data_IF_210793167099
#
_entry.id   IF_210793167099
#
_cell.length_a   1.000
_cell.length_b   1.000
_cell.length_c   1.000
_cell.angle_alpha   90.00
_cell.angle_beta   90.00
_cell.angle_gamma   90.00
#
_symmetry.space_group_name_H-M   'P 1'
#
loop_
_entity.id
_entity.type
_entity.pdbx_description
1 polymer ?
#
# COMPACT_ATOMS: atom_id res chain seq x y z
N UNK A 1 -32.80 2.23 28.40
CA UNK A 1 -31.85 2.27 27.08
C UNK A 1 -31.82 1.66 25.89
N UNK A 2 -32.15 2.61 25.07
CA UNK A 2 -32.17 2.57 23.70
C UNK A 2 -30.92 1.83 23.04
N UNK A 3 -30.29 0.45 22.84
CA UNK A 3 -30.03 -0.05 21.86
C UNK A 3 -29.91 0.48 20.76
N UNK A 4 -29.38 1.38 20.23
CA UNK A 4 -29.10 1.88 19.01
C UNK A 4 -28.95 0.93 17.92
N UNK A 5 -29.40 1.10 16.50
CA UNK A 5 -28.91 -0.41 15.70
C UNK A 5 -27.27 -0.37 15.63
N UNK A 6 -26.74 -1.11 16.09
CA UNK A 6 -25.40 -1.62 15.68
C UNK A 6 -24.85 -1.19 14.29
N UNK A 7 -24.31 -0.07 14.05
CA UNK A 7 -24.18 -0.06 12.68
C UNK A 7 -22.99 -1.26 12.04
N UNK A 8 -23.65 -1.87 10.89
CA UNK A 8 -23.25 -3.25 10.48
C UNK A 8 -22.01 -2.39 9.41
N UNK A 9 -21.03 -2.71 9.31
CA UNK A 9 -19.62 -2.73 9.15
C UNK A 9 -20.02 -3.35 7.20
N UNK A 10 -19.88 -3.11 5.85
CA UNK A 10 -20.38 -3.63 4.82
C UNK A 10 -18.55 -4.03 4.27
N UNK A 11 -18.59 -5.39 4.25
CA UNK A 11 -17.07 -5.42 3.95
C UNK A 11 -17.25 -6.61 2.62
N UNK A 12 -15.96 -6.28 1.54
CA UNK A 12 -15.90 -7.09 0.76
C UNK A 12 -15.03 -8.42 0.77
N UNK A 13 -15.49 -9.23 0.96
CA UNK A 13 -14.09 -10.70 1.09
C UNK A 13 -13.95 -11.13 -0.45
N UNK A 14 -12.52 -11.12 0.00
CA UNK A 14 -11.63 -11.88 -1.35
C UNK A 14 -10.85 -12.70 -0.55
N UNK A 15 -11.27 -13.86 -1.01
CA UNK A 15 -10.20 -15.39 -0.51
C UNK A 15 -8.99 -15.08 -1.10
N UNK A 16 -9.25 -15.44 -2.72
CA UNK A 16 -8.09 -15.30 -3.58
C UNK A 16 -8.07 -16.60 -3.73
N UNK A 17 -6.17 -16.93 -3.91
CA UNK A 17 -5.65 -18.22 -3.61
C UNK A 17 -4.96 -18.90 -3.05
N UNK A 18 -4.65 -20.28 -3.26
CA UNK A 18 -3.27 -20.33 -1.99
C UNK A 18 -4.03 -20.57 -0.34
N UNK A 19 -2.82 -19.88 -0.19
CA UNK A 19 -3.65 -19.62 1.19
C UNK A 19 -4.66 -18.10 2.18
N UNK A 20 -4.69 -17.93 1.05
CA UNK A 20 -5.76 -16.43 1.29
C UNK A 20 -6.97 -17.06 1.65
N UNK A 21 -7.70 -18.11 1.33
CA UNK A 21 -8.94 -18.13 2.17
C UNK A 21 -8.54 -18.84 3.47
N UNK A 22 -7.65 -19.44 3.67
CA UNK A 22 -7.23 -19.96 5.11
C UNK A 22 -7.02 -18.68 5.95
N UNK A 23 -6.34 -17.58 5.45
CA UNK A 23 -5.99 -16.69 6.18
C UNK A 23 -7.01 -15.35 6.28
N UNK A 24 -8.01 -15.21 5.66
CA UNK A 24 -9.03 -14.23 5.88
C UNK A 24 -9.55 -15.30 6.92
N UNK A 25 -10.27 -16.72 7.10
CA UNK A 25 -10.97 -17.64 7.74
C UNK A 25 -10.49 -17.17 9.28
N UNK A 26 -9.17 -17.31 9.13
CA UNK A 26 -8.49 -16.76 10.83
C UNK A 26 -9.17 -15.62 11.15
N UNK A 27 -8.56 -14.30 10.15
CA UNK A 27 -8.87 -13.36 10.51
C UNK A 27 -10.03 -13.05 11.08
N UNK A 28 -11.21 -13.38 10.53
CA UNK A 28 -12.70 -13.01 10.41
C UNK A 28 -13.06 -13.72 12.07
N UNK A 29 -12.14 -15.18 12.42
CA UNK A 29 -12.53 -15.00 13.88
C UNK A 29 -12.10 -14.40 14.65
N UNK A 30 -10.88 -13.98 14.73
CA UNK A 30 -10.56 -12.48 15.59
C UNK A 30 -11.79 -11.22 15.59
N UNK A 31 -11.63 -11.14 14.08
CA UNK A 31 -13.01 -10.17 14.09
C UNK A 31 -14.25 -10.15 14.90
N UNK A 32 -14.79 -11.22 14.83
CA UNK A 32 -15.97 -11.96 15.63
C UNK A 32 -15.40 -12.06 16.92
N UNK A 33 -14.49 -12.51 17.39
CA UNK A 33 -14.01 -12.56 19.13
C UNK A 33 -13.90 -10.96 19.55
N UNK A 34 -13.71 -10.19 18.69
CA UNK A 34 -13.48 -8.46 19.10
C UNK A 34 -15.08 -7.95 18.81
N UNK A 35 -16.19 -8.58 19.02
CA UNK A 35 -17.75 -8.67 18.90
C UNK A 35 -17.94 -7.26 17.96
N UNK A 36 -17.27 -7.33 16.55
CA UNK A 36 -17.42 -6.43 15.46
C UNK A 36 -18.54 -7.01 14.32
N UNK A 37 -19.73 -5.96 14.55
CA UNK A 37 -20.72 -6.52 13.65
C UNK A 37 -20.29 -6.16 12.10
N UNK A 38 -19.91 -7.33 11.36
CA UNK A 38 -20.04 -7.10 9.72
C UNK A 38 -20.94 -8.14 8.97
N UNK A 39 -21.44 -7.08 7.70
CA UNK A 39 -22.15 -7.64 6.66
C UNK A 39 -20.76 -8.24 5.55
N UNK A 40 -21.10 -9.03 5.58
CA UNK A 40 -19.97 -9.55 4.60
C UNK A 40 -20.53 -10.14 3.23
N UNK A 41 -19.49 -9.70 2.28
CA UNK A 41 -19.98 -10.12 0.88
C UNK A 41 -18.96 -10.59 -0.10
N UNK A 42 -18.69 -11.76 -0.39
CA UNK A 42 -17.88 -13.07 -0.52
C UNK A 42 -17.93 -12.68 -2.13
N UNK A 43 -16.40 -12.79 -2.55
CA UNK A 43 -16.36 -11.87 -4.48
C UNK A 43 -15.12 -13.53 -4.40
N UNK A 44 -15.66 -14.27 -5.43
CA UNK A 44 -14.79 -15.45 -6.39
C UNK A 44 -13.54 -14.89 -7.31
N UNK A 45 -12.63 -14.02 -6.74
CA UNK A 45 -11.67 -13.50 -7.67
C UNK A 45 -10.34 -13.79 -7.77
N UNK A 46 -9.49 -13.96 -8.26
CA UNK A 46 -8.30 -14.70 -7.99
C UNK A 46 -7.77 -15.53 -9.52
N UNK A 47 -6.81 -15.85 -9.34
CA UNK A 47 -5.93 -16.94 -10.37
C UNK A 47 -6.78 -17.95 -10.99
N UNK A 48 -7.04 -18.87 -9.76
CA UNK A 48 -8.01 -20.04 -9.57
C UNK A 48 -9.52 -20.00 -10.42
N UNK A 49 -10.18 -18.77 -10.29
CA UNK A 49 -10.82 -17.97 -11.13
C UNK A 49 -10.51 -17.63 -12.59
N UNK A 50 -9.64 -16.74 -12.65
CA UNK A 50 -9.33 -16.53 -14.17
C UNK A 50 -9.15 -17.91 -14.77
N UNK A 51 -8.59 -19.23 -14.14
CA UNK A 51 -8.38 -20.27 -15.51
C UNK A 51 -9.43 -21.25 -15.44
N UNK A 52 -10.41 -20.96 -14.76
CA UNK A 52 -11.35 -21.53 -14.88
C UNK A 52 -12.23 -20.77 -15.34
N UNK A 53 -12.67 -19.34 -15.88
CA UNK A 53 -13.50 -18.95 -16.83
C UNK A 53 -12.94 -17.79 -17.83
N UNK A 54 -11.86 -17.27 -17.48
CA UNK A 54 -10.84 -16.17 -17.73
C UNK A 54 -11.42 -14.99 -17.04
N UNK A 55 -12.65 -14.99 -15.67
CA UNK A 55 -12.78 -13.78 -15.06
C UNK A 55 -10.82 -13.25 -14.21
N UNK A 56 -11.44 -12.32 -14.10
CA UNK A 56 -10.18 -11.31 -13.49
C UNK A 56 -11.50 -10.46 -12.50
N UNK A 57 -11.82 -9.16 -12.75
CA UNK A 57 -12.10 -8.08 -11.97
C UNK A 57 -13.36 -7.28 -13.03
N UNK A 58 -14.58 -7.76 -12.63
CA UNK A 58 -15.94 -7.10 -13.93
C UNK A 58 -16.28 -5.73 -13.19
N UNK A 59 -16.25 -5.12 -13.99
CA UNK A 59 -16.97 -3.66 -13.91
C UNK A 59 -17.94 -4.01 -12.71
N UNK A 60 -19.34 -4.32 -13.06
CA UNK A 60 -20.02 -4.32 -11.98
C UNK A 60 -19.59 -4.85 -10.66
N UNK A 61 -18.68 -5.10 -9.72
CA UNK A 61 -18.13 -5.75 -9.43
C UNK A 61 -17.51 -4.76 -8.38
N UNK A 62 -16.94 -4.06 -9.42
CA UNK A 62 -15.89 -2.35 -9.46
C UNK A 62 -17.12 -1.28 -9.15
N UNK A 63 -18.31 -1.56 -9.37
CA UNK A 63 -18.83 -0.65 -9.06
C UNK A 63 -19.75 -1.02 -7.30
N UNK A 64 -20.16 -2.03 -7.48
CA UNK A 64 -20.30 -3.05 -5.90
C UNK A 64 -19.80 -1.98 -4.63
N UNK A 65 -18.16 -2.36 -4.72
CA UNK A 65 -17.29 -2.32 -4.03
C UNK A 65 -17.01 -0.92 -3.58
N UNK A 66 -17.46 0.37 -4.29
CA UNK A 66 -17.59 1.57 -3.85
C UNK A 66 -18.93 2.09 -3.02
N UNK A 67 -19.52 1.07 -2.67
CA UNK A 67 -20.61 1.24 -1.48
C UNK A 67 -20.27 0.55 -0.67
N UNK A 68 -19.16 -0.60 -0.58
CA UNK A 68 -18.99 -0.84 0.82
C UNK A 68 -18.11 -0.26 2.11
N UNK A 69 -17.28 -0.52 2.44
CA UNK A 69 -16.61 0.51 3.76
C UNK A 69 -15.23 -0.33 3.42
N UNK A 70 -14.93 -1.42 3.48
CA UNK A 70 -13.23 -2.09 3.11
C UNK A 70 -13.63 -3.16 2.16
N UNK A 71 -12.68 -3.76 1.76
CA UNK A 71 -12.44 -4.83 1.56
C UNK A 71 -11.03 -5.76 2.09
N UNK A 72 -11.53 -6.60 2.39
CA UNK A 72 -10.51 -7.43 3.50
C UNK A 72 -10.26 -8.68 2.26
N UNK A 73 -8.96 -8.65 1.95
CA UNK A 73 -8.13 -9.39 0.78
C UNK A 73 -7.19 -10.40 1.04
N UNK A 74 -7.24 -11.44 0.98
CA UNK A 74 -6.51 -12.39 1.17
C UNK A 74 -5.11 -12.52 0.43
N UNK A 75 -4.94 -13.62 -0.24
CA UNK A 75 -3.63 -13.95 -1.24
C UNK A 75 -3.94 -13.94 -2.70
N UNK A 76 -3.45 -13.39 -3.21
CA UNK A 76 -3.89 -13.74 -5.00
C UNK A 76 -2.72 -14.17 -5.80
N UNK A 77 -2.85 -14.94 -6.45
CA UNK A 77 -1.99 -15.40 -7.62
C UNK A 77 -1.41 -16.92 -7.60
N UNK A 78 -1.49 -17.46 -8.63
CA UNK A 78 -1.12 -18.87 -8.58
C UNK A 78 0.35 -19.07 -9.74
N UNK A 79 1.18 -20.14 -9.83
CA UNK A 79 2.01 -19.98 -10.95
C UNK A 79 1.59 -20.73 -12.27
N UNK A 80 0.22 -21.53 -11.83
CA UNK A 80 -0.45 -21.58 -13.13
C UNK A 80 -1.17 -20.39 -14.38
N UNK A 81 -0.77 -19.36 -13.70
CA UNK A 81 -1.51 -17.68 -14.72
C UNK A 81 0.21 -17.22 -14.55
N UNK A 82 0.31 -16.50 -16.17
CA UNK A 82 1.04 -15.82 -16.54
C UNK A 82 1.31 -14.58 -15.83
N UNK A 83 2.50 -14.51 -15.31
CA UNK A 83 3.03 -13.25 -14.57
C UNK A 83 2.27 -11.92 -14.77
N UNK A 84 1.76 -11.26 -13.84
CA UNK A 84 1.45 -9.87 -14.73
C UNK A 84 -0.68 -9.81 -14.44
N UNK A 85 -0.73 -10.81 -14.84
CA UNK A 85 -2.34 -11.02 -15.48
C UNK A 85 -2.66 -10.56 -14.26
N UNK A 86 -3.15 -11.31 -13.00
CA UNK A 86 -3.79 -11.01 -11.67
C UNK A 86 -3.27 -10.13 -11.27
N UNK A 87 -2.49 -9.32 -10.98
CA UNK A 87 -1.41 -8.53 -10.79
C UNK A 87 -2.14 -7.12 -11.49
N UNK A 88 -2.52 -7.32 -12.67
CA UNK A 88 -2.53 -6.05 -13.17
C UNK A 88 -4.00 -6.09 -13.28
N UNK A 89 -4.72 -6.57 -13.49
CA UNK A 89 -6.49 -6.97 -13.52
C UNK A 89 -7.16 -6.79 -12.50
N UNK A 90 -6.53 -7.42 -11.74
CA UNK A 90 -7.36 -7.04 -10.38
C UNK A 90 -6.57 -6.24 -9.08
N UNK A 91 -5.30 -6.71 -8.42
CA UNK A 91 -4.56 -5.58 -7.68
C UNK A 91 -4.17 -4.27 -8.09
N UNK A 92 -3.73 -3.69 -9.17
CA UNK A 92 -3.62 -2.56 -9.43
C UNK A 92 -5.01 -1.84 -10.26
N UNK A 93 -5.85 -2.77 -11.15
CA UNK A 93 -6.87 -2.16 -10.99
C UNK A 93 -7.64 -1.51 -10.06
N UNK A 94 -8.12 -2.40 -9.03
CA UNK A 94 -8.53 -2.33 -7.60
C UNK A 94 -8.19 -0.82 -6.94
N UNK A 95 -6.30 -0.74 -6.94
CA UNK A 95 -5.92 0.19 -6.21
C UNK A 95 -6.46 1.96 -7.35
N UNK A 96 -6.02 1.36 -8.09
CA UNK A 96 -6.23 2.49 -9.38
C UNK A 96 -7.81 3.29 -9.77
N UNK A 97 -8.61 2.42 -9.67
CA UNK A 97 -10.41 2.50 -9.62
C UNK A 97 -10.91 3.00 -8.04
N UNK A 98 -10.18 2.72 -7.31
CA UNK A 98 -10.78 2.69 -5.87
C UNK A 98 -10.21 3.89 -5.44
N UNK A 99 -9.37 4.40 -6.21
CA UNK A 99 -7.95 5.63 -5.20
C UNK A 99 -7.24 5.28 -4.45
N UNK A 100 -6.96 3.85 -3.86
CA UNK A 100 -6.38 3.44 -2.53
C UNK A 100 -5.01 4.30 -2.69
N UNK A 101 -4.65 5.30 -2.56
CA UNK A 101 -3.10 6.27 -2.56
C UNK A 101 -2.25 5.66 -1.91
N UNK A 102 -2.92 5.36 -0.29
CA UNK A 102 -1.87 4.90 0.39
C UNK A 102 -1.72 3.75 0.95
N UNK A 103 -0.65 2.88 0.89
CA UNK A 103 -0.29 1.98 1.10
C UNK A 103 0.75 2.26 2.98
N UNK A 104 -0.50 1.60 3.72
CA UNK A 104 -0.17 1.97 5.19
C UNK A 104 0.41 0.59 5.68
N UNK A 105 1.96 0.62 6.12
CA UNK A 105 2.79 -0.78 6.73
C UNK A 105 2.87 -0.59 7.94
N UNK A 106 2.49 -0.88 9.06
CA UNK A 106 3.03 -0.53 10.20
C UNK A 106 3.85 -1.56 10.69
N UNK A 107 4.96 -2.12 11.45
CA UNK A 107 6.11 -2.76 11.77
C UNK A 107 6.03 -2.67 12.95
N UNK A 108 5.53 -3.70 13.80
CA UNK A 108 5.93 -3.66 15.38
C UNK A 108 6.50 -5.00 15.70
N UNK A 109 7.43 -4.77 16.85
CA UNK A 109 8.10 -5.77 17.30
C UNK A 109 7.98 -5.68 18.76
N UNK A 110 7.75 -6.28 19.64
CA UNK A 110 7.54 -6.28 21.23
C UNK A 110 9.51 -6.40 21.46
N UNK A 111 9.63 -6.05 22.57
CA UNK A 111 11.07 -6.27 23.58
C UNK A 111 11.10 -8.00 23.98
N UNK A 112 12.59 -8.35 23.46
CA UNK A 112 12.56 -9.62 23.70
C UNK A 112 14.46 -9.60 24.51
N UNK A 113 14.56 -10.24 25.17
CA UNK A 113 15.74 -10.88 26.06
C UNK A 113 16.45 -10.38 24.83
N UNK A 114 16.85 -10.85 23.45
CA UNK A 114 17.71 -10.34 22.62
C UNK A 114 17.45 -9.07 21.53
N UNK A 115 16.68 -8.25 21.73
CA UNK A 115 16.22 -7.56 21.00
C UNK A 115 15.48 -6.24 21.81
N UNK A 116 15.60 -4.97 21.61
CA UNK A 116 14.72 -4.26 21.87
C UNK A 116 13.32 -4.23 20.96
N UNK A 117 12.21 -3.22 21.70
CA UNK A 117 10.83 -3.38 21.24
C UNK A 117 11.37 -2.14 19.95
N UNK A 118 10.31 -2.39 18.82
CA UNK A 118 10.58 -1.26 17.82
C UNK A 118 9.04 -1.17 17.14
N UNK A 119 8.58 0.05 16.47
CA UNK A 119 7.35 0.26 16.39
C UNK A 119 6.98 1.96 15.63
N UNK A 120 7.52 1.61 14.17
CA UNK A 120 7.21 2.47 13.50
C UNK A 120 6.52 2.22 12.24
N UNK A 121 5.93 3.00 11.39
CA UNK A 121 4.80 2.95 9.93
C UNK A 121 5.40 3.21 8.71
N UNK A 122 5.60 2.63 7.88
CA UNK A 122 5.91 3.15 6.01
C UNK A 122 4.35 3.56 5.98
N UNK A 123 4.29 4.67 5.47
CA UNK A 123 3.28 5.34 4.34
C UNK A 123 4.07 5.29 2.88
N UNK A 124 3.33 3.99 2.29
CA UNK A 124 4.07 4.19 0.35
C UNK A 124 3.01 4.92 -0.15
N UNK A 125 3.13 5.59 -1.03
CA UNK A 125 2.64 5.85 -2.48
C UNK A 125 2.18 4.85 -3.02
N UNK A 126 0.67 4.66 -3.61
CA UNK A 126 0.32 3.15 -4.20
C UNK A 126 -0.23 3.26 -5.50
N UNK A 127 -0.27 4.34 -5.93
CA UNK A 127 -1.31 4.82 -7.27
C UNK A 127 -0.44 5.17 -8.62
N UNK A 128 0.78 5.58 -8.37
CA UNK A 128 1.69 6.36 -9.54
C UNK A 128 2.91 5.74 -9.01
N UNK A 129 4.57 6.22 -9.55
CA UNK A 129 5.27 5.81 -9.54
C UNK A 129 5.97 5.19 -11.07
N UNK A 130 6.68 3.55 -11.05
CA UNK A 130 6.56 2.82 -11.63
C UNK A 130 5.62 2.03 -12.10
N UNK A 131 4.40 1.54 -11.43
CA UNK A 131 3.30 0.86 -11.25
C UNK A 131 2.26 1.61 -12.46
N UNK A 132 2.33 2.89 -12.75
CA UNK A 132 1.40 3.54 -13.41
C UNK A 132 1.53 2.96 -14.98
N UNK A 133 2.50 1.81 -15.44
CA UNK A 133 2.60 1.35 -16.75
C UNK A 133 3.00 2.00 -17.81
N UNK A 134 3.72 3.34 -17.54
CA UNK A 134 4.35 4.32 -18.19
C UNK A 134 5.60 3.36 -19.01
N UNK A 135 5.73 2.98 -20.33
CA UNK A 135 6.94 2.54 -21.07
C UNK A 135 6.21 1.21 -21.91
N UNK A 136 7.39 0.55 -22.48
CA UNK A 136 7.65 -0.12 -23.61
C UNK A 136 8.43 -0.97 -24.59
N UNK A 137 7.89 -1.60 -25.34
CA UNK A 137 9.39 -2.11 -25.81
C UNK A 137 9.57 -1.84 -27.47
N UNK A 138 11.04 -1.71 -27.99
CA UNK A 138 11.06 -1.64 -29.42
C UNK A 138 12.18 -2.50 -29.34
N UNK A 139 11.81 -2.89 -30.69
CA UNK A 139 12.44 -4.27 -31.43
C UNK A 139 12.32 -5.88 -30.38
N UNK A 140 11.38 -5.86 -29.78
CA UNK A 140 11.29 -6.84 -29.03
C UNK A 140 11.74 -8.41 -29.77
N UNK A 141 12.82 -9.01 -28.80
CA UNK A 141 13.12 -10.67 -29.05
C UNK A 141 14.00 -10.36 -30.29
N UNK A 142 14.92 -9.18 -30.48
CA UNK A 142 15.93 -9.24 -30.96
C UNK A 142 17.11 -8.87 -30.35
N UNK A 143 18.99 -9.07 -30.94
CA UNK A 143 19.81 -8.76 -30.53
C UNK A 143 19.64 -7.54 -29.76
N UNK A 144 18.74 -6.40 -30.71
CA UNK A 144 19.07 -5.01 -30.70
C UNK A 144 17.25 -4.55 -29.86
N UNK A 145 16.83 -5.16 -29.06
CA UNK A 145 15.75 -4.85 -28.11
C UNK A 145 16.01 -3.38 -27.22
N UNK A 146 15.06 -2.77 -27.04
CA UNK A 146 15.35 -1.82 -26.13
C UNK A 146 13.81 -1.86 -25.19
N UNK A 147 14.59 -1.65 -23.49
CA UNK A 147 12.60 -1.79 -23.10
C UNK A 147 13.15 -0.28 -22.18
N UNK A 148 11.94 0.26 -21.94
CA UNK A 148 11.75 1.20 -21.24
C UNK A 148 10.50 1.50 -20.35
N UNK A 149 11.36 1.87 -19.11
CA UNK A 149 10.08 1.64 -17.55
C UNK A 149 10.41 3.22 -17.03
N UNK A 150 9.17 4.31 -17.16
CA UNK A 150 9.09 5.61 -16.90
C UNK A 150 8.78 5.55 -15.07
N UNK A 151 8.61 6.49 -14.66
CA UNK A 151 7.93 6.15 -13.05
C UNK A 151 7.02 8.09 -13.13
N UNK A 152 5.87 7.79 -12.73
CA UNK A 152 4.61 9.24 -13.14
C UNK A 152 4.61 9.47 -11.55
N UNK A 153 4.95 10.49 -11.57
CA UNK A 153 4.54 11.30 -10.16
C UNK A 153 3.91 12.93 -10.24
N UNK A 154 2.73 12.94 -9.71
CA UNK A 154 2.14 13.88 -9.92
C UNK A 154 2.29 15.06 -8.82
N UNK A 155 2.19 16.31 -8.81
CA UNK A 155 2.23 16.92 -7.51
C UNK A 155 0.92 16.52 -6.66
N UNK A 156 -0.37 16.40 -7.05
CA UNK A 156 -1.54 15.93 -6.51
C UNK A 156 -0.98 14.48 -5.93
N UNK A 157 -0.72 13.28 -6.32
CA UNK A 157 -0.13 12.24 -5.66
C UNK A 157 0.42 12.39 -4.56
N UNK A 158 2.13 12.89 -5.06
CA UNK A 158 2.99 13.28 -3.50
C UNK A 158 2.34 13.98 -2.66
N UNK A 159 1.89 15.18 -2.92
CA UNK A 159 0.80 16.17 -1.91
C UNK A 159 0.20 15.43 -1.18
N UNK A 160 -0.96 14.70 -1.90
CA UNK A 160 -2.22 14.10 -0.29
C UNK A 160 -1.17 12.48 0.46
N UNK A 161 -0.18 11.72 -0.51
CA UNK A 161 0.72 11.12 0.44
C UNK A 161 1.49 11.50 1.54
N UNK A 162 2.20 12.49 1.02
CA UNK A 162 3.08 13.19 2.27
C UNK A 162 2.27 13.94 3.35
N UNK A 163 0.80 14.63 3.23
CA UNK A 163 0.46 14.89 3.78
C UNK A 163 -0.12 13.73 4.98
N UNK A 164 -0.68 13.00 4.09
CA UNK A 164 -1.21 11.70 5.32
C UNK A 164 -0.17 11.20 5.91
N UNK A 165 1.20 11.17 5.90
CA UNK A 165 2.56 11.13 6.80
C UNK A 165 2.67 12.01 7.78
N UNK A 166 2.42 13.47 7.35
CA UNK A 166 2.47 14.60 8.77
C UNK A 166 1.47 14.15 9.39
N UNK A 167 0.00 14.28 9.20
CA UNK A 167 -0.84 13.80 10.15
C UNK A 167 -1.16 12.83 10.87
N UNK A 168 -0.59 11.36 10.29
CA UNK A 168 -0.20 10.70 11.10
C UNK A 168 0.51 11.07 12.13
N UNK A 169 2.22 11.27 11.71
CA UNK A 169 2.98 11.64 12.81
C UNK A 169 2.56 12.40 13.88
N UNK A 170 1.96 13.59 13.49
CA UNK A 170 1.06 14.32 14.70
C UNK A 170 0.60 13.46 15.82
N UNK A 171 -0.26 12.31 15.42
CA UNK A 171 -1.13 11.80 15.79
C UNK A 171 -0.11 10.76 17.16
N UNK A 172 1.32 10.31 16.74
CA UNK A 172 2.25 9.43 17.30
C UNK A 172 3.06 10.37 18.33
N UNK A 173 3.36 9.54 19.32
CA UNK A 173 4.12 9.96 20.15
C UNK A 173 5.57 10.91 19.82
N UNK A 174 6.25 10.13 19.49
CA UNK A 174 7.61 10.59 18.76
C UNK A 174 7.70 11.71 17.75
N UNK A 175 6.77 11.74 16.96
CA UNK A 175 6.31 13.11 15.87
C UNK A 175 7.66 12.90 15.42
N UNK A 176 8.09 11.93 14.62
CA UNK A 176 8.93 12.26 13.90
C UNK A 176 8.99 11.64 12.54
N UNK A 177 9.24 12.27 11.69
CA UNK A 177 9.16 11.87 10.02
C UNK A 177 9.93 11.74 9.00
N UNK A 178 10.73 10.48 9.09
CA UNK A 178 11.59 10.51 7.39
C UNK A 178 10.86 10.36 6.78
N UNK A 179 11.83 11.36 5.27
CA UNK A 179 11.45 10.93 3.89
C UNK A 179 12.12 10.27 3.56
N UNK A 180 11.93 9.22 2.64
CA UNK A 180 12.70 8.20 2.50
C UNK A 180 12.59 7.77 0.93
N UNK A 181 13.83 7.99 -0.15
CA UNK A 181 13.73 8.51 -1.74
C UNK A 181 15.19 8.14 -2.08
N UNK A 182 15.42 8.40 -3.41
CA UNK A 182 16.30 8.41 -4.01
C UNK A 182 16.80 9.53 -4.85
N UNK A 183 16.45 11.06 -4.35
CA UNK A 183 16.94 12.30 -4.92
C UNK A 183 18.05 12.34 -5.73
N UNK A 184 19.13 12.03 -5.47
CA UNK A 184 20.68 11.86 -6.12
C UNK A 184 20.37 11.78 -7.09
N UNK A 185 20.09 10.28 -7.63
CA UNK A 185 19.67 9.73 -8.94
C UNK A 185 18.02 10.01 -9.45
N UNK A 186 17.17 10.10 -8.81
CA UNK A 186 15.79 10.13 -9.40
C UNK A 186 15.64 11.69 -9.35
N UNK A 187 16.40 12.78 -10.59
CA UNK A 187 16.22 13.94 -9.49
C UNK A 187 15.31 15.04 -10.30
N UNK A 188 14.41 14.47 -11.07
CA UNK A 188 13.19 15.24 -11.70
C UNK A 188 11.51 14.69 -10.72
N UNK A 189 11.82 13.45 -9.77
CA UNK A 189 10.71 13.07 -8.92
C UNK A 189 11.18 13.40 -7.84
N UNK A 190 12.51 13.01 -7.41
CA UNK A 190 12.91 13.59 -5.67
C UNK A 190 13.13 14.83 -5.97
N UNK A 191 13.18 15.62 -6.62
CA UNK A 191 12.90 17.28 -6.72
C UNK A 191 11.61 17.37 -6.11
N UNK A 192 10.35 17.02 -6.50
CA UNK A 192 9.16 17.24 -6.43
C UNK A 192 8.69 16.65 -4.94
N UNK A 193 9.39 15.41 -4.72
CA UNK A 193 9.07 15.05 -3.48
C UNK A 193 9.71 15.98 -2.43
N UNK A 194 10.99 16.05 -2.25
CA UNK A 194 11.79 17.04 -1.28
C UNK A 194 11.02 17.70 -1.18
N UNK A 195 10.65 18.84 -2.01
CA UNK A 195 10.43 20.46 -2.49
C UNK A 195 9.06 20.48 -1.67
N UNK A 196 8.20 19.31 -1.68
CA UNK A 196 6.77 19.25 -1.27
C UNK A 196 6.79 18.69 0.00
N UNK A 197 7.56 17.99 0.16
CA UNK A 197 7.72 17.51 1.99
C UNK A 197 8.21 19.32 2.49
N UNK A 198 9.23 19.52 2.11
CA UNK A 198 9.88 20.97 2.78
C UNK A 198 8.78 21.77 2.91
N UNK A 199 7.75 21.92 2.14
CA UNK A 199 6.74 22.85 1.93
C UNK A 199 5.51 22.72 3.07
N UNK A 200 5.01 21.15 2.82
CA UNK A 200 4.03 20.68 4.04
C UNK A 200 4.70 20.44 5.14
N UNK A 201 5.79 20.65 5.71
CA UNK A 201 6.62 20.40 7.11
C UNK A 201 6.51 22.17 7.37
N UNK A 202 6.17 23.14 7.15
CA UNK A 202 6.39 24.35 7.50
C UNK A 202 4.72 24.25 7.95
N UNK A 203 3.86 23.51 7.49
CA UNK A 203 2.49 23.30 8.19
C UNK A 203 2.30 22.75 9.83
N UNK A 204 3.71 21.50 9.51
CA UNK A 204 3.52 21.00 11.18
C UNK A 204 4.88 21.30 12.06
N UNK A 205 5.37 22.65 12.63
CA UNK A 205 6.40 22.76 12.87
C UNK A 205 6.75 21.90 14.26
N UNK A 206 5.66 20.96 15.19
CA UNK A 206 6.03 20.24 16.01
C UNK A 206 6.39 18.94 15.80
N UNK A 207 6.48 18.54 13.83
CA UNK A 207 7.16 17.42 13.87
C UNK A 207 8.53 17.58 13.03
N UNK A 208 9.44 16.59 14.03
CA UNK A 208 10.84 16.43 13.63
C UNK A 208 11.06 15.62 12.09
N UNK A 209 11.75 16.18 11.41
CA UNK A 209 11.95 15.60 10.09
C UNK A 209 13.20 15.26 9.56
N UNK A 210 13.51 14.27 8.86
CA UNK A 210 14.46 13.58 8.10
C UNK A 210 14.91 13.33 6.94
N UNK A 211 15.63 13.13 6.27
CA UNK A 211 15.95 12.70 5.21
C UNK A 211 16.32 11.28 5.14
N UNK A 212 16.52 10.40 4.55
CA UNK A 212 17.03 9.30 4.03
C UNK A 212 17.49 8.39 2.81
N UNK A 213 18.79 7.98 2.20
CA UNK A 213 18.42 7.53 0.61
C UNK A 213 17.69 6.28 1.10
N UNK A 214 17.25 5.76 -0.12
CA UNK A 214 16.69 4.37 0.54
C UNK A 214 17.27 3.19 0.66
N UNK A 215 18.65 3.43 0.02
CA UNK A 215 20.13 2.08 0.35
C UNK A 215 20.27 2.50 1.83
N UNK A 216 20.96 3.66 2.39
CA UNK A 216 21.06 3.43 3.62
C UNK A 216 19.68 3.50 4.51
N UNK A 217 19.04 3.88 4.24
CA UNK A 217 17.33 3.40 4.59
C UNK A 217 17.22 2.02 5.07
N UNK A 218 17.37 1.05 3.72
CA UNK A 218 17.27 -0.56 4.44
C UNK A 218 18.70 -1.20 5.31
N UNK A 219 19.88 -0.82 5.55
CA UNK A 219 21.00 -0.42 6.27
C UNK A 219 20.45 -0.35 7.66
N UNK A 220 19.67 1.38 7.82
CA UNK A 220 19.07 1.18 9.26
C UNK A 220 17.82 0.75 9.56
N UNK A 221 16.92 0.30 9.12
CA UNK A 221 15.95 -0.52 9.55
C UNK A 221 16.59 -1.89 9.97
N UNK A 222 17.40 -1.77 10.03
CA UNK A 222 18.47 -3.64 9.97
C UNK A 222 19.17 -3.29 11.24
N UNK A 223 19.78 -2.67 11.39
CA UNK A 223 20.69 -1.66 12.40
C UNK A 223 20.26 -1.12 13.70
N UNK A 224 19.34 -0.22 13.83
CA UNK A 224 18.65 0.71 14.29
C UNK A 224 17.71 0.84 13.77
N UNK A 225 16.51 0.16 13.86
CA UNK A 225 14.94 0.45 13.40
C UNK A 225 14.53 1.27 14.42
N UNK A 226 14.45 1.63 15.74
CA UNK A 226 14.30 2.49 16.84
C UNK A 226 14.24 3.83 16.34
N UNK A 227 15.14 4.20 15.29
CA UNK A 227 15.46 5.85 15.03
C UNK A 227 13.97 6.10 14.18
N UNK A 228 13.32 5.29 13.42
CA UNK A 228 11.87 5.37 12.67
C UNK A 228 10.68 5.24 13.44
N UNK A 229 9.86 6.63 13.09
CA UNK A 229 8.37 6.30 13.70
C UNK A 229 7.40 6.69 12.36
N UNK A 230 7.47 7.42 12.10
CA UNK A 230 6.63 7.53 10.33
C UNK A 230 8.06 7.57 8.96
N UNK A 231 7.87 6.69 8.58
CA UNK A 231 8.57 6.51 7.16
C UNK A 231 7.58 6.82 6.38
N UNK A 232 7.62 8.22 5.40
CA UNK A 232 7.07 8.35 3.41
C UNK A 232 7.88 8.14 2.65
N UNK A 233 7.08 7.58 1.42
CA UNK A 233 8.17 7.05 0.47
C UNK A 233 7.31 6.68 -0.94
N UNK A 234 7.86 6.65 -1.93
CA UNK A 234 7.20 6.86 -3.20
C UNK A 234 6.91 5.33 -3.34
N UNK A 235 6.19 4.95 -4.66
CA UNK A 235 6.07 4.17 -5.47
C UNK A 235 7.18 3.51 -6.39
N UNK A 236 7.96 2.93 -5.31
CA UNK A 236 8.94 2.40 -6.13
C UNK A 236 9.12 0.42 -5.90
#
# INVERSE_FOLDING_TARGET
WNRGALLSHKIGIIGGDGIGPEVISEGLKVIEAAGINLDLHNYDLGGTRYIKDGTILPDSILQEWRSLDALYLGAVGTPDVPPGVIERGLLLKMRFELDLYINLRPFVKEATEDSDAHNFTVIRENTEGTYAGEGGFLRKNTSHEVATQGSVNTRLGVERCIRYAFELADKRERKHLTLVHKTNVLTFSGDLWERTFNEISQEFPQIDTDYNHVDAACIYMVQDPQRYDVIVTDNL
#
